data_IF_022914540448
#
_entry.id   IF_022914540448
#
_cell.length_a   1.000
_cell.length_b   1.000
_cell.length_c   1.000
_cell.angle_alpha   90.00
_cell.angle_beta   90.00
_cell.angle_gamma   90.00
#
_symmetry.space_group_name_H-M   'P 1'
#
loop_
_entity.id
_entity.type
_entity.pdbx_description
1 polymer ?
#
# COMPACT_ATOMS: atom_id res chain seq x y z
N UNK A 1 -0.47 82.07 -19.21
CA UNK A 1 -0.16 81.42 -17.57
C UNK A 1 -1.92 81.48 -17.58
N UNK A 2 -2.15 79.99 -17.50
CA UNK A 2 -3.36 79.39 -15.93
C UNK A 2 -2.87 78.17 -16.16
N UNK A 3 -2.53 77.43 -15.11
CA UNK A 3 -2.20 76.64 -14.11
C UNK A 3 -2.83 75.28 -14.66
N UNK A 4 -1.87 74.27 -14.71
CA UNK A 4 -2.23 72.59 -14.80
C UNK A 4 -3.21 72.17 -13.71
N UNK A 5 -4.20 71.50 -14.00
CA UNK A 5 -4.87 69.98 -13.07
C UNK A 5 -4.73 68.80 -13.42
N UNK A 6 -3.48 68.68 -12.63
CA UNK A 6 -2.99 67.01 -12.49
C UNK A 6 -4.04 66.38 -11.55
N UNK A 7 -4.64 64.97 -12.08
CA UNK A 7 -5.72 64.05 -11.38
C UNK A 7 -5.56 62.89 -12.21
N UNK A 8 -5.16 62.19 -11.43
CA UNK A 8 -4.88 60.89 -10.97
C UNK A 8 -5.62 59.80 -11.61
N UNK A 9 -4.41 59.39 -13.03
CA UNK A 9 -5.04 57.93 -13.52
C UNK A 9 -4.98 57.42 -12.07
N UNK A 10 -6.17 56.85 -11.49
CA UNK A 10 -6.14 55.15 -10.58
C UNK A 10 -6.06 54.03 -11.06
N UNK A 11 -4.98 53.50 -11.99
CA UNK A 11 -4.77 52.27 -12.59
C UNK A 11 -4.83 51.19 -11.56
N UNK A 12 -5.68 50.44 -11.49
CA UNK A 12 -6.22 49.22 -10.50
C UNK A 12 -5.59 48.21 -11.45
N UNK A 13 -4.21 48.18 -10.85
CA UNK A 13 -4.20 46.81 -11.41
C UNK A 13 -4.61 45.65 -10.63
N UNK A 14 -5.58 45.07 -11.44
CA UNK A 14 -6.21 43.75 -10.27
C UNK A 14 -5.03 42.57 -10.89
N UNK A 15 -3.81 42.31 -10.16
CA UNK A 15 -2.93 41.49 -10.44
C UNK A 15 -3.97 39.93 -10.12
N UNK A 16 -4.24 39.75 -10.84
CA UNK A 16 -5.06 37.77 -11.10
C UNK A 16 -3.87 37.28 -11.00
N UNK A 17 -3.15 36.77 -9.56
CA UNK A 17 -2.02 35.92 -9.54
C UNK A 17 -2.76 34.05 -9.95
N UNK A 18 -3.13 34.00 -10.87
CA UNK A 18 -2.84 32.87 -11.56
C UNK A 18 -1.45 31.73 -11.00
N UNK A 19 -1.75 30.89 -10.33
CA UNK A 19 -1.57 29.75 -9.27
C UNK A 19 -1.55 28.44 -10.50
N UNK A 20 -0.84 28.64 -11.31
CA UNK A 20 -0.46 27.29 -11.51
C UNK A 20 -0.09 26.25 -10.89
N UNK A 21 -0.89 25.31 -10.20
CA UNK A 21 -0.60 24.27 -9.73
C UNK A 21 0.02 23.29 -11.17
N UNK A 22 1.31 22.59 -10.50
CA UNK A 22 1.81 21.31 -12.25
C UNK A 22 1.05 20.43 -11.53
N UNK A 23 0.31 19.26 -12.29
CA UNK A 23 -0.02 18.30 -11.53
C UNK A 23 0.90 17.59 -11.02
N UNK A 24 0.53 17.17 -9.87
CA UNK A 24 1.45 16.29 -9.10
C UNK A 24 0.97 14.86 -9.90
N UNK A 25 2.31 14.44 -10.72
CA UNK A 25 2.14 13.24 -10.89
C UNK A 25 2.33 11.91 -10.14
N UNK A 26 1.64 11.39 -9.67
CA UNK A 26 1.35 10.13 -8.93
C UNK A 26 2.57 8.85 -9.43
N UNK A 27 3.83 8.68 -8.71
CA UNK A 27 4.84 7.66 -8.85
C UNK A 27 4.36 6.62 -8.31
N UNK A 28 4.05 5.13 -9.33
CA UNK A 28 3.63 4.23 -8.78
C UNK A 28 4.93 2.98 -8.80
N UNK A 29 5.77 2.62 -7.79
CA UNK A 29 7.18 1.79 -7.64
C UNK A 29 6.69 0.24 -7.39
N UNK A 30 6.77 -0.53 -8.09
CA UNK A 30 6.93 -2.10 -7.96
C UNK A 30 7.52 -2.62 -7.00
N UNK A 31 6.97 -3.62 -5.74
CA UNK A 31 7.64 -4.19 -4.85
C UNK A 31 8.02 -5.69 -5.68
N UNK A 32 9.88 -5.50 -5.26
CA UNK A 32 10.45 -6.94 -5.59
C UNK A 32 10.22 -8.33 -5.04
N UNK A 33 9.16 -8.73 -5.73
CA UNK A 33 8.67 -9.88 -4.91
C UNK A 33 9.59 -10.97 -4.38
N UNK A 34 10.89 -11.24 -5.25
CA UNK A 34 12.16 -12.31 -5.02
C UNK A 34 12.61 -11.84 -3.58
N UNK A 35 12.47 -10.53 -3.24
CA UNK A 35 13.18 -9.44 -2.34
C UNK A 35 12.37 -9.63 -1.15
N UNK A 36 11.18 -9.78 -1.56
CA UNK A 36 10.29 -9.51 0.05
C UNK A 36 8.89 -10.55 0.89
N UNK A 37 8.64 -10.88 2.04
CA UNK A 37 7.58 -11.89 2.49
C UNK A 37 6.53 -11.00 3.06
N UNK A 38 5.72 -11.92 3.06
CA UNK A 38 4.78 -10.69 4.34
C UNK A 38 5.28 -12.23 5.14
N UNK A 39 5.10 -12.00 6.88
CA UNK A 39 5.16 -12.70 7.68
C UNK A 39 3.97 -12.26 8.44
N UNK A 40 3.69 -13.44 8.88
CA UNK A 40 2.29 -13.79 10.10
C UNK A 40 2.45 -14.10 11.62
N UNK A 41 1.91 -13.66 12.72
CA UNK A 41 1.90 -14.27 14.11
C UNK A 41 0.78 -14.56 14.38
N UNK A 42 0.32 -16.06 14.89
CA UNK A 42 -0.67 -15.79 15.24
C UNK A 42 -0.62 -16.72 16.74
N UNK A 43 -1.80 -15.89 17.60
CA UNK A 43 -1.97 -16.45 19.18
C UNK A 43 -2.74 -17.72 19.46
N UNK A 44 -2.18 -18.33 20.56
CA UNK A 44 -3.63 -19.70 21.01
C UNK A 44 -3.01 -18.76 22.54
N UNK A 45 -3.94 -18.93 23.59
CA UNK A 45 -3.83 -18.94 25.45
C UNK A 45 -2.38 -19.71 25.81
N UNK A 46 -2.00 -20.60 25.37
CA UNK A 46 -0.89 -20.93 25.60
C UNK A 46 0.48 -20.65 25.30
N UNK A 47 0.19 -19.78 23.71
CA UNK A 47 1.53 -19.08 23.07
C UNK A 47 1.38 -19.28 21.88
N UNK A 48 2.46 -18.85 20.96
CA UNK A 48 2.01 -18.07 19.24
C UNK A 48 3.07 -18.95 18.50
N UNK A 49 2.60 -18.99 17.26
CA UNK A 49 3.37 -20.00 15.92
C UNK A 49 3.86 -18.41 15.05
N UNK A 50 4.48 -18.62 13.80
CA UNK A 50 4.99 -17.45 13.33
C UNK A 50 5.19 -18.28 11.75
N UNK A 51 5.12 -17.48 10.34
CA UNK A 51 5.40 -17.98 9.74
C UNK A 51 5.19 -16.86 8.38
N UNK A 52 5.41 -17.17 7.11
CA UNK A 52 5.58 -16.42 5.62
C UNK A 52 4.47 -16.85 4.93
N UNK A 53 4.04 -15.67 4.08
CA UNK A 53 3.37 -15.99 2.71
C UNK A 53 4.07 -15.10 1.40
N UNK A 54 4.26 -15.69 0.50
CA UNK A 54 4.84 -15.18 -0.59
C UNK A 54 3.87 -14.15 -1.42
N UNK A 55 4.48 -12.72 -2.09
CA UNK A 55 3.88 -11.92 -2.75
C UNK A 55 3.59 -12.39 -4.11
N UNK A 56 2.85 -12.54 -4.92
CA UNK A 56 2.35 -12.75 -6.24
C UNK A 56 3.13 -11.16 -7.13
N UNK A 57 2.20 -9.56 -6.45
CA UNK A 57 2.44 -8.78 -6.51
C UNK A 57 2.85 -7.73 -5.31
N UNK A 58 3.17 -6.47 -5.72
CA UNK A 58 2.88 -5.32 -5.45
C UNK A 58 2.97 -4.40 -5.59
N UNK A 59 2.49 -3.01 -5.26
CA UNK A 59 2.85 -1.55 -6.03
C UNK A 59 2.55 -0.42 -4.45
N UNK A 60 3.41 0.40 -5.15
CA UNK A 60 3.20 1.35 -4.00
C UNK A 60 3.04 3.12 -4.70
N UNK A 61 2.50 3.56 -4.45
CA UNK A 61 2.32 4.82 -5.03
C UNK A 61 2.42 5.87 -4.21
N UNK A 62 3.44 7.09 -4.81
CA UNK A 62 4.10 8.28 -4.47
C UNK A 62 3.50 9.67 -4.90
N UNK A 63 3.43 10.44 -4.16
CA UNK A 63 3.03 12.02 -4.67
C UNK A 63 3.96 12.35 -4.31
N UNK A 64 5.19 12.90 -4.54
CA UNK A 64 6.55 12.94 -4.06
C UNK A 64 6.99 11.75 -3.61
N UNK A 65 7.41 12.42 -1.74
CA UNK A 65 7.74 11.43 -0.75
C UNK A 65 6.54 10.72 -0.21
N UNK A 66 5.30 11.48 -0.27
CA UNK A 66 4.13 11.07 0.08
C UNK A 66 3.56 9.77 0.05
N UNK A 67 4.00 8.48 1.05
CA UNK A 67 3.13 8.14 0.31
C UNK A 67 1.64 7.78 0.43
N UNK A 68 0.41 7.19 -0.90
CA UNK A 68 -0.24 7.99 -1.20
C UNK A 68 -1.44 6.59 -1.45
N UNK A 69 -0.80 5.51 -1.35
CA UNK A 69 -1.16 4.45 -1.45
C UNK A 69 -0.67 3.23 -1.93
N UNK A 70 -1.31 1.50 -2.40
CA UNK A 70 -0.76 0.82 -3.06
C UNK A 70 -1.45 -0.75 -2.85
N UNK A 71 -1.24 -1.42 -3.41
CA UNK A 71 -1.91 -3.04 -3.79
C UNK A 71 -0.52 -4.24 -3.00
N UNK A 72 -1.19 -4.86 -2.42
CA UNK A 72 0.02 -5.79 -2.40
C UNK A 72 -1.24 -7.72 -2.84
N UNK A 73 -0.74 -8.79 -3.66
CA UNK A 73 -1.59 -9.44 -3.81
C UNK A 73 -0.59 -10.81 -3.14
N UNK A 74 -0.98 -11.49 -2.50
CA UNK A 74 -0.39 -12.28 -2.04
C UNK A 74 -0.96 -14.10 -2.30
N UNK A 75 0.02 -14.89 -2.58
CA UNK A 75 -0.39 -16.66 -2.95
C UNK A 75 -0.57 -17.06 -1.23
N UNK A 76 -1.57 -17.20 -1.26
CA UNK A 76 -2.01 -17.91 -0.19
C UNK A 76 -1.69 -19.77 0.09
N UNK A 77 -1.66 -20.13 -0.83
CA UNK A 77 -1.29 -21.76 -1.21
C UNK A 77 0.49 -21.62 -0.69
N UNK A 78 0.95 -20.34 -0.60
CA UNK A 78 2.66 -20.44 -0.32
C UNK A 78 2.57 -20.46 1.18
N UNK A 79 1.16 -20.27 2.51
CA UNK A 79 1.08 -20.31 3.30
C UNK A 79 2.38 -21.07 3.81
N UNK A 80 3.12 -20.86 4.91
CA UNK A 80 3.76 -21.84 5.70
C UNK A 80 4.01 -21.51 7.14
N UNK A 81 4.20 -22.52 7.96
CA UNK A 81 4.68 -22.21 9.64
C UNK A 81 6.53 -22.17 9.77
N UNK A 82 7.24 -21.34 10.20
CA UNK A 82 8.70 -21.34 10.31
C UNK A 82 8.99 -21.60 11.44
N UNK A 83 8.18 -21.89 12.15
CA UNK A 83 8.48 -22.30 13.88
C UNK A 83 8.24 -23.73 14.61
N UNK A 84 7.59 -24.60 13.57
CA UNK A 84 6.71 -25.58 13.37
C UNK A 84 7.58 -26.95 12.38
N UNK A 85 7.57 -28.06 12.91
CA UNK A 85 8.63 -28.91 11.95
C UNK A 85 7.35 -30.32 12.10
N UNK A 86 7.66 -31.08 11.16
CA UNK A 86 6.62 -32.49 11.28
C UNK A 86 5.69 -32.59 11.03
N UNK A 87 4.81 -33.70 11.98
CA UNK A 87 3.29 -33.48 11.88
C UNK A 87 2.60 -32.29 12.72
N UNK A 88 3.20 -31.29 13.30
CA UNK A 88 2.57 -30.60 14.37
C UNK A 88 2.50 -29.18 13.14
N UNK A 89 3.40 -29.10 12.39
CA UNK A 89 3.72 -28.33 10.91
C UNK A 89 2.18 -28.00 10.02
N UNK A 90 2.71 -29.88 9.85
CA UNK A 90 1.52 -29.86 8.69
C UNK A 90 -0.19 -29.95 9.06
N UNK A 91 0.23 -30.38 10.50
CA UNK A 91 -1.54 -29.89 11.35
C UNK A 91 -1.81 -28.44 11.50
N UNK A 92 -1.01 -27.32 11.36
CA UNK A 92 -1.20 -26.33 11.23
C UNK A 92 -1.13 -25.45 10.21
N UNK A 93 -0.83 -25.82 9.16
CA UNK A 93 -0.77 -25.21 7.93
C UNK A 93 -1.71 -25.44 7.33
N UNK A 94 -2.27 -27.41 7.34
CA UNK A 94 -3.57 -27.57 6.60
C UNK A 94 -4.44 -26.99 7.28
N UNK A 95 -4.85 -27.24 8.31
CA UNK A 95 -6.21 -26.63 9.33
C UNK A 95 -6.14 -24.69 8.55
N UNK A 96 -4.80 -24.09 8.47
CA UNK A 96 -5.23 -22.39 8.40
C UNK A 96 -5.51 -22.55 6.91
N UNK A 97 -5.07 -23.63 5.93
CA UNK A 97 -5.04 -23.76 4.27
C UNK A 97 -6.88 -24.57 4.21
N UNK A 98 -7.59 -25.24 5.43
CA UNK A 98 -8.85 -25.61 4.89
C UNK A 98 -9.65 -24.83 5.20
N UNK A 99 -11.31 -25.42 4.37
CA UNK A 99 -12.73 -24.38 4.22
C UNK A 99 -12.86 -24.29 5.64
N UNK A 100 -12.40 -24.38 6.66
CA UNK A 100 -12.56 -24.36 7.87
C UNK A 100 -12.24 -22.90 8.21
N UNK A 101 -11.16 -21.98 7.65
CA UNK A 101 -10.25 -21.08 7.76
C UNK A 101 -10.12 -20.35 6.50
N UNK A 102 -8.99 -20.57 6.15
CA UNK A 102 -8.82 -19.62 4.87
C UNK A 102 -9.45 -20.43 3.34
N UNK A 103 -9.68 -21.64 3.15
CA UNK A 103 -10.46 -21.80 2.22
C UNK A 103 -9.70 -22.11 0.77
N UNK A 104 -8.28 -22.07 1.00
CA UNK A 104 -6.86 -21.61 0.15
C UNK A 104 -7.31 -22.54 -1.48
N UNK A 105 -8.10 -23.61 -1.28
CA UNK A 105 -8.28 -24.21 -2.75
C UNK A 105 -9.33 -23.23 -3.91
N UNK A 106 -10.08 -22.97 -2.79
CA UNK A 106 -11.38 -21.41 -3.20
C UNK A 106 -10.76 -20.12 -3.34
N UNK A 107 -10.24 -19.77 -2.27
CA UNK A 107 -9.38 -18.41 -2.56
C UNK A 107 -7.89 -18.51 -2.89
N UNK A 108 -7.27 -18.69 -3.64
CA UNK A 108 -6.00 -18.81 -3.51
C UNK A 108 -4.98 -17.87 -3.39
N UNK A 109 -5.59 -16.31 -3.78
CA UNK A 109 -5.04 -15.22 -3.61
C UNK A 109 -6.20 -14.31 -2.18
N UNK A 110 -5.04 -13.48 -1.77
CA UNK A 110 -5.37 -12.48 -0.64
C UNK A 110 -5.16 -10.75 -1.28
N UNK A 111 -5.74 -9.92 -1.31
CA UNK A 111 -5.84 -8.72 -1.76
C UNK A 111 -5.67 -7.35 -1.04
N UNK A 112 -4.76 -6.76 -0.52
CA UNK A 112 -4.94 -5.38 0.37
C UNK A 112 -4.80 -4.30 -0.43
N UNK A 113 -5.74 -3.37 -0.66
CA UNK A 113 -5.49 -2.25 -1.17
C UNK A 113 -5.86 -1.02 0.12
N UNK A 114 -5.01 0.26 -0.27
CA UNK A 114 -4.86 1.26 0.76
C UNK A 114 -4.43 2.22 -0.17
#
# INVERSE_FOLDING_TARGET
>A
MKKNALSLALAIVFGTAVTASTPIEVVTKQVKTTESTVTWKGYKVTGSHYGNINLNSGSLSFDGDKLVGGEFVVDMSSLISTDLEGEYKGKLEGHLKSDDFFGVEKHPTSTLVF
#
